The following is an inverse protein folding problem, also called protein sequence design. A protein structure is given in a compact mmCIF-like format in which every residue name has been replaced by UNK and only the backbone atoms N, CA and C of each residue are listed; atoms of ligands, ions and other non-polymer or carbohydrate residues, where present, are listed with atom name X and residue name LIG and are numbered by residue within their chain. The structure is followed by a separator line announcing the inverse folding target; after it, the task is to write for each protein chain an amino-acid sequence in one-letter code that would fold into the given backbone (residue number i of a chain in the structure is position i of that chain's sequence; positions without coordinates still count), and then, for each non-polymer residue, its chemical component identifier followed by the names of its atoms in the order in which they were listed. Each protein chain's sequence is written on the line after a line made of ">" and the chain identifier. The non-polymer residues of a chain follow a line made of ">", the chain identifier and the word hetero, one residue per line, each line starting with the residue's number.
data_IF_968163770770
#
_entry.id   IF_968163770770
#
_cell.length_a   1.000
_cell.length_b   1.000
_cell.length_c   1.000
_cell.angle_alpha   90.00
_cell.angle_beta   90.00
_cell.angle_gamma   90.00
#
_symmetry.space_group_name_H-M   'P 1'
#
loop_
_entity.id
_entity.type
_entity.pdbx_description
1 polymer ?
#
# COMPACT_ATOMS: atom_id res chain seq x y z
N UNK A 1 -1.29 16.65 -14.75
CA UNK A 1 -1.83 17.64 -14.56
C UNK A 1 -3.26 17.51 -13.35
N UNK A 2 -3.05 18.65 -12.48
CA UNK A 2 -3.67 18.44 -11.36
C UNK A 2 -4.28 17.48 -10.37
N UNK A 3 -2.77 17.48 -9.98
CA UNK A 3 -2.76 16.19 -8.57
C UNK A 3 -3.31 17.69 -7.76
N UNK A 4 -4.53 17.28 -6.68
CA UNK A 4 -5.14 18.23 -6.26
C UNK A 4 -4.09 17.93 -4.59
N UNK A 5 -3.30 18.74 -4.56
CA UNK A 5 -2.38 18.73 -3.37
C UNK A 5 -2.70 19.15 -1.91
N UNK A 6 -2.00 19.56 -0.98
CA UNK A 6 -2.32 20.20 -0.12
C UNK A 6 -2.77 21.87 -0.22
N UNK A 7 -2.41 22.20 -0.79
CA UNK A 7 -2.75 23.76 -0.93
C UNK A 7 -3.86 24.08 -1.94
N UNK A 8 -4.10 23.04 -2.59
CA UNK A 8 -5.79 23.41 -3.24
C UNK A 8 -6.54 23.07 -2.61
N UNK A 9 -6.38 22.06 -1.13
CA UNK A 9 -7.46 21.31 -0.51
C UNK A 9 -7.49 22.82 0.69
N UNK A 10 -6.56 23.54 0.86
CA UNK A 10 -6.55 24.47 1.60
C UNK A 10 -7.17 26.02 1.30
N UNK A 11 -7.19 25.94 -0.02
CA UNK A 11 -8.12 27.08 -0.86
C UNK A 11 -9.29 26.95 -0.95
N UNK A 12 -9.98 25.60 -0.72
CA UNK A 12 -11.07 25.22 -0.88
C UNK A 12 -11.75 24.99 0.29
N UNK A 13 -10.69 24.92 1.28
CA UNK A 13 -11.43 24.65 2.99
C UNK A 13 -11.79 26.36 3.43
N UNK A 14 -10.55 27.67 2.61
CA UNK A 14 -11.14 28.39 2.84
C UNK A 14 -11.98 29.73 2.63
N UNK A 15 -11.88 28.69 1.20
CA UNK A 15 -13.49 29.30 0.80
C UNK A 15 -14.65 29.17 1.53
N UNK A 16 -14.32 27.73 1.80
CA UNK A 16 -15.60 27.04 2.11
C UNK A 16 -16.13 27.82 3.84
N UNK A 17 -14.92 28.05 4.64
CA UNK A 17 -14.81 28.37 6.02
C UNK A 17 -15.30 29.97 5.73
N UNK A 18 -15.33 30.80 4.88
CA UNK A 18 -15.64 32.32 4.63
C UNK A 18 -17.78 32.05 4.04
N UNK A 19 -17.94 30.47 3.35
CA UNK A 19 -19.19 30.91 3.44
C UNK A 19 -19.99 30.28 4.74
N UNK A 20 -19.41 29.04 5.74
CA UNK A 20 -20.13 28.49 6.54
C UNK A 20 -19.88 29.32 7.89
N UNK A 21 -18.44 29.96 7.78
CA UNK A 21 -17.53 30.59 9.12
C UNK A 21 -17.17 29.66 10.04
N UNK A 22 -15.65 29.79 10.02
CA UNK A 22 -14.66 29.18 10.98
C UNK A 22 -15.30 28.24 12.33
N UNK A 23 -15.83 29.43 13.06
CA UNK A 23 -16.63 29.23 14.55
C UNK A 23 -18.14 28.09 14.41
N UNK A 24 -18.46 27.95 12.83
CA UNK A 24 -19.53 26.95 12.38
C UNK A 24 -19.45 25.44 12.34
N UNK A 25 -18.06 24.86 12.21
CA UNK A 25 -17.50 24.31 11.86
C UNK A 25 -17.22 23.26 12.71
N UNK A 26 -16.53 23.67 13.66
CA UNK A 26 -16.39 22.87 15.26
C UNK A 26 -17.90 22.24 15.93
N UNK A 27 -18.85 23.21 15.30
CA UNK A 27 -20.14 22.99 15.71
C UNK A 27 -21.05 21.88 15.05
N UNK A 28 -20.70 22.05 14.15
CA UNK A 28 -21.06 21.01 12.88
C UNK A 28 -20.66 19.53 13.33
N UNK A 29 -19.31 19.71 13.15
CA UNK A 29 -18.57 18.29 13.29
C UNK A 29 -18.68 17.76 14.67
N UNK A 30 -19.26 18.53 15.59
CA UNK A 30 -19.80 17.70 17.19
C UNK A 30 -21.36 17.15 16.31
N UNK A 31 -21.82 18.23 15.76
CA UNK A 31 -23.60 17.19 15.51
C UNK A 31 -23.08 16.51 14.52
N UNK A 32 -22.39 16.25 13.42
CA UNK A 32 -22.30 15.40 13.06
C UNK A 32 -21.57 13.80 13.49
N UNK A 33 -20.55 14.11 14.11
CA UNK A 33 -19.90 13.16 15.04
C UNK A 33 -21.16 12.95 16.05
N UNK A 34 -21.58 13.09 16.83
CA UNK A 34 -22.60 12.27 17.90
C UNK A 34 -23.59 11.83 16.97
N UNK A 35 -24.56 12.19 15.59
CA UNK A 35 -25.03 11.45 14.91
C UNK A 35 -23.93 10.02 14.44
N UNK A 36 -23.16 10.20 13.82
CA UNK A 36 -22.34 9.16 13.30
C UNK A 36 -22.44 8.11 14.72
N UNK A 37 -21.71 8.28 15.84
CA UNK A 37 -21.52 7.62 17.08
C UNK A 37 -22.62 7.48 17.40
N UNK A 38 -23.93 7.30 17.52
CA UNK A 38 -25.45 7.15 17.80
C UNK A 38 -25.78 6.03 16.78
N UNK A 39 -25.15 6.51 15.20
CA UNK A 39 -25.88 5.32 14.02
C UNK A 39 -24.43 4.21 14.04
N UNK A 40 -23.11 4.29 14.20
CA UNK A 40 -22.59 3.36 14.78
C UNK A 40 -22.86 2.50 15.53
N UNK A 41 -23.56 3.20 16.81
CA UNK A 41 -23.78 2.07 17.77
C UNK A 41 -25.36 1.48 17.47
N UNK A 42 -26.25 1.96 17.32
CA UNK A 42 -27.22 1.44 16.31
C UNK A 42 -27.26 0.53 15.29
N UNK A 43 -25.78 0.61 14.44
CA UNK A 43 -25.72 -0.12 13.08
C UNK A 43 -24.93 -1.60 14.10
N UNK A 44 -24.21 -1.14 15.09
CA UNK A 44 -23.52 -2.42 16.41
C UNK A 44 -24.58 -3.10 16.62
N UNK A 45 -25.77 -2.90 17.38
CA UNK A 45 -26.63 -3.22 17.73
C UNK A 45 -27.40 -4.37 16.77
N UNK A 46 -27.85 -3.57 15.81
CA UNK A 46 -28.60 -4.49 14.66
C UNK A 46 -27.50 -6.02 14.07
N UNK A 47 -26.35 -5.30 14.21
CA UNK A 47 -25.40 -6.35 13.83
C UNK A 47 -25.24 -7.44 14.93
N UNK A 48 -25.17 -7.15 16.00
CA UNK A 48 -25.23 -8.44 17.22
C UNK A 48 -27.11 -8.98 17.10
N UNK A 49 -27.74 -8.21 16.86
CA UNK A 49 -29.35 -9.05 17.05
C UNK A 49 -29.55 -9.78 15.59
N UNK A 50 -29.13 -9.81 14.64
CA UNK A 50 -29.64 -10.53 13.80
C UNK A 50 -27.67 -10.81 13.47
N UNK A 51 -27.53 -12.52 13.74
CA UNK A 51 -26.19 -12.97 14.04
C UNK A 51 -26.03 -13.13 12.40
N UNK A 52 -25.60 -11.74 11.79
CA UNK A 52 -24.62 -11.17 10.90
C UNK A 52 -23.24 -11.86 11.26
N UNK A 53 -22.95 -11.44 12.32
CA UNK A 53 -21.68 -11.67 12.67
C UNK A 53 -21.10 -13.10 13.03
N UNK A 54 -21.73 -13.99 13.22
CA UNK A 54 -21.64 -15.64 13.50
C UNK A 54 -21.35 -15.81 11.90
N UNK A 55 -22.50 -15.75 10.75
CA UNK A 55 -22.76 -15.84 9.50
C UNK A 55 -20.77 -15.23 8.61
N UNK A 56 -21.01 -13.86 9.07
CA UNK A 56 -19.92 -13.57 8.36
C UNK A 56 -18.15 -14.16 8.59
N UNK A 57 -18.24 -14.29 9.93
CA UNK A 57 -16.90 -14.96 10.57
C UNK A 57 -16.74 -16.58 9.49
N UNK A 58 -17.93 -17.40 9.60
CA UNK A 58 -17.75 -18.66 9.51
C UNK A 58 -17.66 -18.34 7.46
N UNK A 59 -18.17 -17.84 6.71
CA UNK A 59 -18.05 -17.22 5.24
C UNK A 59 -16.62 -16.79 5.17
N UNK A 60 -16.15 -15.60 6.48
CA UNK A 60 -14.50 -15.68 5.98
C UNK A 60 -13.26 -16.65 6.23
N UNK A 61 -13.92 -17.52 7.14
CA UNK A 61 -13.55 -18.98 7.11
C UNK A 61 -13.10 -19.61 6.23
N UNK A 62 -14.41 -20.15 5.26
CA UNK A 62 -14.88 -20.69 4.38
C UNK A 62 -13.64 -20.22 3.10
N UNK A 63 -13.63 -19.03 3.08
CA UNK A 63 -13.00 -18.02 2.29
C UNK A 63 -11.35 -18.29 2.27
N UNK A 64 -10.82 -18.08 3.79
CA UNK A 64 -9.46 -18.77 3.97
C UNK A 64 -9.05 -19.88 3.99
N UNK A 65 -9.80 -20.61 3.91
CA UNK A 65 -9.77 -22.27 3.67
C UNK A 65 -9.91 -22.51 2.41
N UNK A 66 -10.01 -21.84 1.15
CA UNK A 66 -9.99 -21.72 -0.22
C UNK A 66 -8.57 -21.26 -0.94
N UNK A 67 -8.31 -20.16 0.11
CA UNK A 67 -7.13 -19.92 -0.94
C UNK A 67 -5.94 -21.22 -0.53
N UNK A 68 -5.60 -22.10 0.23
CA UNK A 68 -4.90 -22.62 0.83
C UNK A 68 -4.52 -23.58 -0.32
N UNK A 69 -5.59 -24.81 -0.53
CA UNK A 69 -5.32 -25.48 -1.64
C UNK A 69 -4.36 -24.85 -3.05
N UNK A 70 -4.15 -23.65 -3.24
CA UNK A 70 -3.19 -23.30 -4.54
C UNK A 70 -1.97 -23.24 -4.70
N UNK A 71 -1.71 -24.23 -3.40
CA UNK A 71 0.37 -23.90 -3.56
C UNK A 71 0.86 -25.66 -3.62
N UNK A 72 0.04 -26.59 -4.09
CA UNK A 72 0.48 -27.80 -4.25
C UNK A 72 0.65 -28.55 -5.37
N UNK A 73 1.45 -28.89 -6.31
CA UNK A 73 1.55 -29.68 -7.55
C UNK A 73 1.82 -28.78 -8.50
N UNK A 74 2.93 -29.21 -9.15
CA UNK A 74 3.20 -29.28 -10.84
C UNK A 74 3.55 -29.88 -11.19
N UNK A 75 3.56 -30.75 -12.62
CA UNK A 75 3.55 -29.81 -14.01
C UNK A 75 2.39 -29.76 -15.12
N UNK A 76 2.17 -28.70 -15.50
CA UNK A 76 1.19 -28.22 -16.79
C UNK A 76 2.18 -28.39 -17.98
N UNK A 77 2.12 -29.57 -18.38
CA UNK A 77 2.75 -29.59 -20.06
C UNK A 77 1.62 -29.21 -20.71
N UNK A 78 1.94 -28.32 -22.06
CA UNK A 78 0.65 -27.46 -22.24
C UNK A 78 1.16 -26.65 -22.72
N UNK A 79 1.94 -26.41 -24.05
CA UNK A 79 1.78 -25.55 -25.38
C UNK A 79 1.72 -24.08 -25.49
N UNK A 80 3.23 -23.46 -25.19
CA UNK A 80 3.96 -22.81 -26.33
C UNK A 80 5.05 -22.70 -26.79
N UNK A 81 5.09 -23.46 -28.01
CA UNK A 81 6.28 -23.59 -29.19
C UNK A 81 7.43 -22.14 -28.77
N UNK A 82 8.54 -22.66 -28.13
CA UNK A 82 9.51 -21.62 -28.43
C UNK A 82 10.17 -22.55 -28.43
N UNK A 83 10.76 -22.06 -30.49
CA UNK A 83 11.30 -22.46 -31.05
C UNK A 83 12.74 -21.46 -30.73
N UNK A 84 13.97 -21.63 -30.16
CA UNK A 84 15.26 -21.40 -30.52
C UNK A 84 16.09 -22.45 -30.03
N UNK A 85 16.69 -22.69 -31.42
CA UNK A 85 17.49 -23.70 -31.66
C UNK A 85 19.13 -23.43 -30.70
N UNK A 86 19.37 -24.63 -29.85
CA UNK A 86 21.08 -25.01 -29.34
C UNK A 86 21.96 -24.54 -30.66
N UNK A 87 22.76 -23.77 -30.63
CA UNK A 87 24.15 -23.96 -31.48
C UNK A 87 24.84 -23.70 -30.22
N UNK A 88 25.47 -24.73 -30.29
CA UNK A 88 26.96 -25.39 -29.73
C UNK A 88 27.72 -24.23 -29.89
N UNK A 89 29.04 -24.97 -28.90
CA UNK A 89 30.34 -24.47 -29.09
C UNK A 89 30.94 -23.33 -28.94
N UNK A 90 31.49 -23.56 -27.64
CA UNK A 90 32.76 -23.20 -26.63
C UNK A 90 34.05 -23.25 -28.39
N UNK A 91 34.90 -21.86 -28.36
CA UNK A 91 36.12 -21.27 -27.56
C UNK A 91 36.66 -20.10 -27.61
N UNK A 92 37.09 -20.04 -26.59
CA UNK A 92 38.49 -18.97 -26.35
C UNK A 92 38.65 -17.42 -26.30
N UNK A 93 39.04 -17.03 -25.31
CA UNK A 93 40.54 -15.98 -25.31
C UNK A 93 39.04 -14.52 -25.41
N UNK A 94 39.89 -13.88 -23.97
CA UNK A 94 40.84 -13.02 -23.36
C UNK A 94 40.21 -11.79 -23.08
N UNK A 95 40.72 -10.69 -22.10
CA UNK A 95 41.40 -9.57 -21.75
C UNK A 95 39.80 -9.22 -21.13
N UNK A 96 40.15 -8.15 -20.07
CA UNK A 96 40.87 -7.26 -19.80
C UNK A 96 40.77 -7.07 -18.19
N UNK A 97 41.45 -7.01 -17.16
CA UNK A 97 41.17 -5.56 -16.39
C UNK A 97 40.24 -3.99 -16.35
N UNK A 98 39.75 -3.82 -14.84
CA UNK A 98 40.38 -3.05 -14.13
C UNK A 98 39.82 -3.06 -12.90
N UNK A 99 40.77 -3.24 -11.66
CA UNK A 99 40.53 -2.49 -10.45
C UNK A 99 40.29 -1.04 -10.32
N UNK A 100 40.27 -0.30 -9.53
CA UNK A 100 40.36 0.77 -9.28
C UNK A 100 39.10 2.49 -8.71
N UNK A 101 38.96 2.96 -8.11
CA UNK A 101 39.06 2.90 -6.58
C UNK A 101 39.51 4.60 -6.43
N UNK A 102 39.14 5.29 -5.45
CA UNK A 102 39.52 6.07 -4.46
C UNK A 102 39.10 7.91 -5.14
N UNK A 103 38.49 8.27 -4.22
CA UNK A 103 39.27 9.82 -3.95
C UNK A 103 37.40 10.31 -3.00
N UNK A 104 37.82 11.47 -2.32
CA UNK A 104 38.35 11.87 -1.27
C UNK A 104 38.09 12.67 -0.31
N UNK A 105 38.31 12.08 1.06
CA UNK A 105 38.32 13.70 1.89
C UNK A 105 38.94 13.43 3.52
N UNK A 106 40.18 14.11 3.29
CA UNK A 106 41.01 14.83 3.87
C UNK A 106 40.30 15.60 5.24
N UNK A 107 41.24 15.51 6.50
CA UNK A 107 40.69 16.59 7.12
C UNK A 107 39.06 16.03 8.31
N UNK A 108 40.13 15.87 9.70
CA UNK A 108 40.56 16.71 10.41
C UNK A 108 41.68 15.89 11.12
N UNK A 109 43.17 16.87 11.65
CA UNK A 109 43.91 16.77 12.61
C UNK A 109 43.57 17.47 13.93
N UNK A 110 42.88 17.20 14.97
CA UNK A 110 42.97 17.85 16.04
C UNK A 110 43.06 17.29 17.19
N UNK A 111 43.52 17.28 18.33
CA UNK A 111 43.39 17.17 19.87
C UNK A 111 42.88 15.57 20.26
N UNK A 112 44.03 15.17 21.35
CA UNK A 112 44.06 14.81 22.31
C UNK A 112 45.41 14.18 22.89
N UNK A 113 45.82 14.80 23.70
CA UNK A 113 47.30 13.84 24.88
C UNK A 113 48.27 13.16 24.83
#
# INVERSE_FOLDING_TARGET
>A
MFGIGMPEMLLILAVALIVIGPKKLPDLAKSLGRAFAEFKRATAEIKETMEIDKNLTDIKKAFEDIDEPVRGEGPVKGGYETVNAKVADHPDEKQTETKSGSDKKDKDIEGAS
#
